data_IF_934460732524
#
_entry.id   IF_934460732524
#
_cell.length_a   1.000
_cell.length_b   1.000
_cell.length_c   1.000
_cell.angle_alpha   90.00
_cell.angle_beta   90.00
_cell.angle_gamma   90.00
#
_symmetry.space_group_name_H-M   'P 1'
#
loop_
_entity.id
_entity.type
_entity.pdbx_description
1 polymer ?
#
# COMPACT_ATOMS: atom_id res chain seq x y z
N UNK A 1 -39.87 -67.99 16.59
CA UNK A 1 -39.34 -66.83 15.57
C UNK A 1 -39.03 -65.66 16.22
N UNK A 2 -37.64 -66.01 16.25
CA UNK A 2 -37.02 -64.77 17.62
C UNK A 2 -35.90 -63.96 16.53
N UNK A 3 -36.37 -62.48 16.65
CA UNK A 3 -35.74 -61.62 15.95
C UNK A 3 -34.95 -60.68 16.70
N UNK A 4 -33.30 -61.08 16.33
CA UNK A 4 -32.53 -60.69 17.16
C UNK A 4 -32.21 -58.85 16.45
N UNK A 5 -32.03 -58.48 17.42
CA UNK A 5 -31.68 -56.96 16.96
C UNK A 5 -30.00 -56.32 17.29
N UNK A 6 -29.76 -56.23 16.80
CA UNK A 6 -28.00 -55.50 16.53
C UNK A 6 -27.94 -54.18 17.80
N UNK A 7 -27.35 -54.44 18.81
CA UNK A 7 -26.83 -52.89 19.28
C UNK A 7 -25.65 -52.15 18.83
N UNK A 8 -26.12 -51.32 18.23
CA UNK A 8 -25.36 -50.41 17.95
C UNK A 8 -24.53 -49.29 18.91
N UNK A 9 -23.26 -49.37 18.91
CA UNK A 9 -22.28 -49.18 20.16
C UNK A 9 -22.24 -47.71 19.05
N UNK A 10 -22.43 -46.95 20.05
CA UNK A 10 -22.46 -45.25 19.95
C UNK A 10 -20.92 -44.64 20.61
N UNK A 11 -19.98 -44.62 19.65
CA UNK A 11 -18.76 -44.19 19.96
C UNK A 11 -18.46 -43.04 20.29
N UNK A 12 -19.05 -42.48 21.41
CA UNK A 12 -18.97 -40.82 21.53
C UNK A 12 -17.18 -40.84 21.79
N UNK A 13 -17.00 -39.61 20.45
CA UNK A 13 -15.72 -38.94 20.49
C UNK A 13 -15.87 -37.43 21.18
N UNK A 14 -14.99 -37.92 22.18
CA UNK A 14 -15.01 -36.63 22.71
C UNK A 14 -13.88 -35.53 22.01
N UNK A 15 -14.70 -34.60 21.59
CA UNK A 15 -13.93 -33.36 21.07
C UNK A 15 -13.34 -32.50 22.22
N UNK A 16 -12.08 -32.73 22.92
CA UNK A 16 -11.32 -32.20 23.38
C UNK A 16 -10.97 -30.77 22.82
N UNK A 17 -11.63 -29.69 23.19
CA UNK A 17 -11.12 -28.44 22.35
C UNK A 17 -9.53 -28.73 22.68
N UNK A 18 -8.78 -28.56 21.77
CA UNK A 18 -7.41 -27.94 21.83
C UNK A 18 -7.38 -26.81 21.92
N UNK A 19 -6.98 -26.42 23.27
CA UNK A 19 -6.33 -24.77 23.60
C UNK A 19 -5.19 -24.96 22.70
N UNK A 20 -5.47 -24.54 21.35
CA UNK A 20 -4.04 -24.06 20.48
C UNK A 20 -3.70 -22.98 21.09
N UNK A 21 -2.66 -22.81 22.20
CA UNK A 21 -1.90 -21.52 22.68
C UNK A 21 -1.54 -21.02 21.49
N UNK A 22 -2.39 -19.97 21.03
CA UNK A 22 -2.20 -19.30 19.42
C UNK A 22 -0.36 -19.21 19.65
N UNK A 23 0.02 -19.81 18.61
CA UNK A 23 1.48 -19.12 18.76
C UNK A 23 2.00 -17.93 18.17
N UNK A 24 2.60 -16.93 18.89
CA UNK A 24 3.02 -15.74 18.77
C UNK A 24 3.46 -15.06 17.31
N UNK A 25 2.89 -14.32 16.93
CA UNK A 25 2.57 -14.11 15.34
C UNK A 25 3.42 -13.25 14.82
N UNK A 26 4.26 -13.97 13.74
CA UNK A 26 5.74 -13.69 12.96
C UNK A 26 5.26 -12.38 12.28
N UNK A 27 6.19 -11.57 12.02
CA UNK A 27 6.28 -10.36 11.17
C UNK A 27 6.13 -10.98 10.04
N UNK A 28 6.30 -11.88 9.32
CA UNK A 28 5.75 -12.61 7.74
C UNK A 28 4.51 -12.80 8.14
N UNK A 29 4.09 -13.87 8.71
CA UNK A 29 2.40 -13.84 8.90
C UNK A 29 2.39 -12.80 8.70
N UNK A 30 1.76 -11.76 9.52
CA UNK A 30 1.50 -10.60 9.83
C UNK A 30 1.36 -9.69 8.19
N UNK A 31 2.10 -9.80 7.61
CA UNK A 31 2.99 -9.05 6.15
C UNK A 31 1.63 -9.61 5.02
N UNK A 32 1.91 -10.86 5.18
CA UNK A 32 1.08 -12.08 4.52
C UNK A 32 -0.68 -11.84 4.40
N UNK A 33 -1.20 -11.71 5.89
CA UNK A 33 -2.51 -11.63 6.37
C UNK A 33 -2.87 -10.10 5.49
N UNK A 34 -1.82 -8.99 6.05
CA UNK A 34 -2.46 -7.92 5.34
C UNK A 34 -2.44 -7.20 4.03
N UNK A 35 -1.96 -7.75 3.17
CA UNK A 35 -1.36 -8.37 1.71
C UNK A 35 -2.59 -8.41 1.20
N UNK A 36 -3.58 -10.02 1.41
CA UNK A 36 -3.99 -10.72 1.74
C UNK A 36 -5.41 -9.62 1.84
N UNK A 37 -5.84 -8.88 2.79
CA UNK A 37 -7.18 -8.15 3.47
C UNK A 37 -6.72 -6.63 2.67
N UNK A 38 -5.85 -6.44 1.92
CA UNK A 38 -5.65 -5.15 1.41
C UNK A 38 -6.76 -4.60 0.84
N UNK A 39 -7.58 -3.49 0.86
CA UNK A 39 -8.67 -3.30 -0.31
C UNK A 39 -7.70 -2.10 -0.80
N UNK A 40 -6.39 -1.38 -0.76
CA UNK A 40 -6.35 -0.74 -1.39
C UNK A 40 -5.56 -1.72 -2.59
N UNK A 41 -5.07 -2.97 -2.25
CA UNK A 41 -4.19 -3.72 -3.68
C UNK A 41 -5.46 -4.34 -4.17
N UNK A 42 -6.75 -4.43 -3.55
CA UNK A 42 -7.71 -4.84 -4.31
C UNK A 42 -8.33 -3.91 -5.20
N UNK A 43 -8.52 -2.60 -4.46
CA UNK A 43 -8.59 -1.59 -5.76
C UNK A 43 -7.60 -1.10 -6.84
N UNK A 44 -6.16 -1.56 -6.58
CA UNK A 44 -5.04 -1.36 -7.55
C UNK A 44 -5.57 -2.71 -8.69
N UNK A 45 -5.82 -3.87 -8.38
CA UNK A 45 -6.33 -5.46 -9.62
C UNK A 45 -7.35 -4.90 -9.81
N UNK A 46 -8.45 -4.30 -9.40
CA UNK A 46 -9.98 -3.81 -9.99
C UNK A 46 -9.05 -2.80 -10.99
N UNK A 47 -8.48 -1.93 -11.11
CA UNK A 47 -7.62 -0.79 -11.99
C UNK A 47 -6.89 -1.58 -13.12
N UNK A 48 -6.04 -2.51 -13.31
CA UNK A 48 -5.34 -3.58 -13.70
C UNK A 48 -6.19 -4.09 -14.43
N UNK A 49 -7.12 -4.70 -14.02
CA UNK A 49 -8.28 -5.87 -14.89
C UNK A 49 -9.29 -4.49 -15.89
N UNK A 50 -9.32 -3.60 -15.47
CA UNK A 50 -9.81 -2.57 -16.15
C UNK A 50 -9.18 -1.83 -17.51
N UNK A 51 -7.66 -2.07 -17.24
CA UNK A 51 -7.12 -1.56 -18.09
C UNK A 51 -7.09 -2.70 -19.36
N UNK A 52 -6.97 -3.93 -18.67
CA UNK A 52 -6.49 -5.37 -19.42
C UNK A 52 -7.92 -5.51 -20.40
N UNK A 53 -9.10 -5.30 -19.73
CA UNK A 53 -10.23 -5.02 -20.68
C UNK A 53 -10.34 -4.16 -22.04
N UNK A 54 -9.53 -2.93 -21.46
CA UNK A 54 -9.73 -2.01 -22.36
C UNK A 54 -8.93 -2.02 -23.81
N UNK A 55 -7.52 -2.50 -22.95
CA UNK A 55 -6.84 -3.21 -24.21
C UNK A 55 -7.51 -4.21 -25.33
N UNK A 56 -8.33 -5.37 -25.17
CA UNK A 56 -8.84 -5.89 -25.90
C UNK A 56 -9.89 -5.35 -26.82
N UNK A 57 -10.50 -4.46 -26.42
CA UNK A 57 -10.98 -3.61 -27.35
C UNK A 57 -9.98 -2.78 -28.19
N UNK A 58 -9.06 -2.40 -27.71
CA UNK A 58 -8.22 -0.75 -28.43
C UNK A 58 -7.89 -1.05 -29.74
N UNK A 59 -7.45 -2.09 -30.69
CA UNK A 59 -7.26 -2.28 -31.80
C UNK A 59 -8.25 -2.74 -32.76
N UNK A 60 -9.72 -2.98 -32.09
CA UNK A 60 -10.91 -3.04 -32.90
C UNK A 60 -11.23 -2.53 -34.04
N UNK A 61 -11.98 -2.10 -35.05
CA UNK A 61 -12.34 -1.19 -35.59
C UNK A 61 -13.40 -0.63 -34.89
N UNK A 62 -13.93 0.29 -35.26
CA UNK A 62 -15.27 0.96 -35.01
C UNK A 62 -16.57 0.17 -35.20
N UNK A 63 -17.44 -0.12 -34.10
CA UNK A 63 -19.24 -0.55 -35.03
C UNK A 63 -19.49 -0.06 -36.10
N UNK A 64 -19.84 -0.97 -36.92
CA UNK A 64 -20.65 -0.04 -38.37
C UNK A 64 -22.06 0.60 -38.23
N UNK A 65 -22.22 1.73 -38.95
CA UNK A 65 -23.33 2.06 -38.80
C UNK A 65 -24.48 1.79 -39.31
N UNK A 66 -25.37 1.46 -38.98
CA UNK A 66 -26.88 1.73 -39.93
C UNK A 66 -27.58 3.14 -40.11
N UNK A 67 -27.92 2.96 -41.31
CA UNK A 67 -28.39 4.26 -41.71
C UNK A 67 -29.65 4.33 -42.23
N UNK A 68 -30.35 4.62 -41.90
CA UNK A 68 -31.79 4.40 -42.25
C UNK A 68 -32.48 5.35 -42.44
N UNK A 69 -32.95 6.01 -43.42
CA UNK A 69 -33.56 7.38 -43.76
C UNK A 69 -34.66 7.51 -45.33
N UNK A 70 -34.92 8.66 -45.49
CA UNK A 70 -36.03 8.95 -46.97
C UNK A 70 -34.94 10.24 -47.50
N UNK A 71 -34.65 9.83 -48.75
CA UNK A 71 -33.69 10.92 -49.34
C UNK A 71 -34.49 11.69 -49.83
N UNK A 72 -33.99 12.85 -50.71
CA UNK A 72 -34.77 13.90 -51.52
C UNK A 72 -36.19 13.84 -51.28
N UNK A 73 -37.04 13.44 -50.07
CA UNK A 73 -38.46 14.26 -50.38
C UNK A 73 -38.58 15.80 -50.56
N UNK A 74 -39.39 15.54 -51.24
CA UNK A 74 -39.86 17.17 -51.79
C UNK A 74 -40.24 18.16 -50.36
N UNK A 75 -39.94 19.30 -50.14
CA UNK A 75 -40.47 19.86 -49.37
C UNK A 75 -41.28 20.89 -49.69
N UNK A 76 -41.63 21.33 -50.74
CA UNK A 76 -42.23 22.39 -51.32
C UNK A 76 -43.36 21.83 -52.56
N UNK A 77 -44.45 22.94 -53.21
CA UNK A 77 -44.57 21.88 -54.67
C UNK A 77 -45.89 20.92 -53.95
N UNK A 78 -46.49 20.67 -55.58
CA UNK A 78 -47.86 19.76 -55.15
C UNK A 78 -47.07 17.95 -54.31
N UNK A 79 -46.32 17.86 -54.21
CA UNK A 79 -46.25 16.52 -53.97
C UNK A 79 -45.27 16.78 -52.90
N UNK A 80 -45.24 17.62 -51.48
CA UNK A 80 -44.89 18.39 -50.75
C UNK A 80 -45.02 16.91 -49.56
N UNK A 81 -44.20 16.94 -49.01
CA UNK A 81 -44.00 15.48 -48.12
C UNK A 81 -44.68 14.40 -48.30
N UNK A 82 -44.31 13.98 -49.60
CA UNK A 82 -44.82 12.42 -50.33
C UNK A 82 -43.77 11.43 -50.70
N UNK A 83 -43.88 10.32 -50.16
CA UNK A 83 -43.10 9.30 -50.43
C UNK A 83 -42.74 8.16 -51.61
N UNK A 84 -43.88 8.62 -52.61
CA UNK A 84 -44.31 7.91 -53.51
C UNK A 84 -44.74 7.93 -54.76
N UNK A 85 -44.27 10.27 -54.84
CA UNK A 85 -44.84 10.70 -56.30
C UNK A 85 -43.43 10.80 -57.02
N UNK A 86 -42.46 11.34 -56.11
CA UNK A 86 -41.37 12.08 -56.62
C UNK A 86 -40.30 10.79 -57.14
N UNK A 87 -40.17 11.18 -58.20
CA UNK A 87 -39.09 10.21 -59.05
C UNK A 87 -37.39 9.89 -58.38
N UNK A 88 -37.28 10.96 -57.60
CA UNK A 88 -36.03 11.11 -56.77
C UNK A 88 -36.61 10.22 -55.52
N UNK A 89 -37.46 10.71 -54.88
CA UNK A 89 -37.82 9.86 -53.65
C UNK A 89 -37.16 8.83 -52.84
N UNK A 90 -36.27 8.33 -52.39
CA UNK A 90 -36.24 7.17 -52.14
C UNK A 90 -35.83 6.82 -50.99
N UNK A 91 -36.84 5.44 -50.27
CA UNK A 91 -36.25 4.91 -48.44
C UNK A 91 -34.76 4.01 -48.75
N UNK A 92 -34.22 4.62 -48.04
CA UNK A 92 -32.66 4.55 -48.25
C UNK A 92 -32.89 3.45 -46.78
N UNK A 93 -31.68 2.51 -46.86
CA UNK A 93 -31.11 1.63 -46.22
C UNK A 93 -30.32 1.31 -46.21
N UNK A 94 -28.93 1.69 -45.44
CA UNK A 94 -27.27 1.52 -45.66
C UNK A 94 -26.74 0.71 -44.54
N UNK A 95 -25.32 0.64 -44.80
CA UNK A 95 -23.97 0.21 -43.93
C UNK A 95 -22.76 1.43 -43.97
N UNK A 96 -22.39 1.60 -43.10
CA UNK A 96 -21.03 2.32 -43.46
C UNK A 96 -19.99 1.78 -42.04
N UNK A 97 -18.82 1.59 -42.51
CA UNK A 97 -17.85 1.19 -41.59
C UNK A 97 -16.55 1.72 -42.19
N UNK A 98 -16.42 2.75 -40.43
CA UNK A 98 -15.05 3.30 -40.61
C UNK A 98 -13.90 2.66 -40.65
N UNK A 99 -12.82 2.52 -42.06
CA UNK A 99 -11.42 1.85 -42.17
C UNK A 99 -10.54 2.22 -41.13
N UNK A 100 -9.49 2.19 -40.17
CA UNK A 100 -7.78 2.02 -39.65
C UNK A 100 -7.56 1.05 -40.12
N UNK A 101 -6.05 1.93 -40.54
CA UNK A 101 -4.60 1.26 -40.91
C UNK A 101 -4.25 0.44 -39.89
N UNK A 102 -3.59 -0.98 -40.03
CA UNK A 102 -3.36 -2.03 -39.73
C UNK A 102 -1.88 -0.55 -38.66
N UNK A 103 -1.49 0.34 -39.00
CA UNK A 103 -0.38 0.86 -38.14
C UNK A 103 -0.78 1.57 -36.96
N UNK A 104 -2.59 2.42 -37.06
CA UNK A 104 -2.74 2.83 -35.89
C UNK A 104 -3.30 1.95 -35.20
N UNK A 105 -4.31 0.62 -35.69
CA UNK A 105 -4.55 0.12 -35.04
C UNK A 105 -3.44 -1.07 -33.84
N UNK A 106 -2.35 -1.22 -34.21
CA UNK A 106 -0.99 -1.88 -33.69
C UNK A 106 -0.71 -0.59 -33.16
N UNK A 107 -0.36 0.90 -33.10
CA UNK A 107 0.23 1.69 -32.45
C UNK A 107 -1.16 2.03 -30.86
N UNK A 108 -2.49 2.12 -31.17
CA UNK A 108 -3.44 2.14 -29.91
C UNK A 108 -3.50 0.54 -29.30
N UNK A 109 -3.14 -0.70 -29.80
CA UNK A 109 -3.53 -1.60 -28.93
C UNK A 109 -1.45 -1.23 -28.34
N UNK A 110 -0.79 -1.05 -28.45
CA UNK A 110 0.58 -0.42 -28.04
C UNK A 110 0.56 0.15 -26.49
N UNK A 111 -0.29 1.07 -27.25
CA UNK A 111 -0.78 2.44 -26.26
C UNK A 111 -1.70 1.84 -24.65
N UNK A 112 -2.59 1.21 -25.38
CA UNK A 112 -3.40 -0.02 -24.04
C UNK A 112 -2.50 -0.85 -23.34
N UNK A 113 -1.52 -1.51 -24.68
CA UNK A 113 -0.80 -2.70 -23.61
C UNK A 113 0.28 -1.91 -22.71
N UNK A 114 0.81 -0.06 -22.81
CA UNK A 114 1.44 0.14 -21.63
C UNK A 114 0.86 1.03 -20.48
N UNK A 115 -0.42 0.93 -20.95
CA UNK A 115 -1.62 1.35 -19.84
C UNK A 115 -1.59 0.44 -19.45
N UNK A 116 -1.83 -0.87 -19.72
CA UNK A 116 -2.02 -2.22 -18.49
C UNK A 116 -0.52 -2.35 -17.70
N UNK A 117 0.68 -2.63 -18.46
CA UNK A 117 1.78 -2.58 -17.70
C UNK A 117 1.88 -1.28 -16.65
N UNK A 118 1.66 0.14 -16.73
CA UNK A 118 1.40 1.06 -15.64
C UNK A 118 0.56 0.53 -14.24
N UNK A 119 -0.77 0.13 -15.11
CA UNK A 119 -1.60 -0.73 -13.88
C UNK A 119 -1.05 -1.45 -13.08
N UNK A 120 -0.44 -2.87 -13.55
CA UNK A 120 0.28 -3.52 -13.04
C UNK A 120 1.22 -2.95 -11.85
N UNK A 121 1.99 -2.33 -12.20
CA UNK A 121 2.97 -1.74 -11.16
C UNK A 121 2.53 -0.76 -9.85
N UNK A 122 1.05 -0.22 -10.60
CA UNK A 122 0.03 0.13 -9.43
C UNK A 122 0.11 -0.50 -8.46
N UNK A 123 -0.54 -1.69 -9.01
CA UNK A 123 -0.87 -2.94 -7.69
C UNK A 123 0.71 -3.99 -7.16
N UNK A 124 1.39 -3.63 -7.60
CA UNK A 124 2.68 -3.73 -6.90
C UNK A 124 3.37 -2.54 -6.09
N UNK A 125 2.87 -1.55 -5.99
CA UNK A 125 3.49 -0.50 -5.36
C UNK A 125 2.02 -0.31 -4.05
N UNK A 126 1.20 -0.73 -4.57
CA UNK A 126 -0.26 -0.65 -3.54
C UNK A 126 0.17 -2.18 -2.17
N UNK A 127 0.59 -3.50 -2.92
CA UNK A 127 1.32 -4.12 -2.18
C UNK A 127 2.16 -4.02 -1.11
N UNK A 128 3.30 -3.61 -2.04
CA UNK A 128 4.83 -2.68 -1.28
C UNK A 128 4.57 -1.56 -0.07
N UNK A 129 3.44 -1.10 -0.35
CA UNK A 129 3.00 0.05 0.85
C UNK A 129 2.15 -0.61 2.16
N UNK A 130 1.30 -1.40 1.86
CA UNK A 130 0.48 -2.31 2.59
C UNK A 130 1.86 -2.81 3.40
N UNK A 131 2.61 -3.87 3.05
CA UNK A 131 3.76 -4.82 3.76
C UNK A 131 4.83 -3.64 4.67
N UNK A 132 4.92 -2.55 3.86
CA UNK A 132 5.75 -1.02 4.93
C UNK A 132 4.66 -0.72 5.84
N UNK A 133 3.75 -0.31 5.85
CA UNK A 133 2.79 0.65 7.03
C UNK A 133 2.60 -1.09 7.98
N UNK A 134 2.11 -2.17 7.56
CA UNK A 134 2.02 -3.27 8.41
C UNK A 134 3.93 -3.60 8.96
N UNK A 135 4.79 -3.72 8.73
CA UNK A 135 5.72 -3.59 9.06
C UNK A 135 6.09 -2.93 10.20
N UNK A 136 5.95 -1.08 10.08
CA UNK A 136 5.84 0.04 10.60
C UNK A 136 5.05 -0.38 12.26
N UNK A 137 3.57 -0.68 11.65
CA UNK A 137 2.64 -1.06 13.07
C UNK A 137 3.14 -2.28 13.71
N UNK A 138 3.69 -3.21 13.25
CA UNK A 138 4.13 -4.67 13.67
C UNK A 138 4.97 -3.65 15.16
N UNK A 139 5.90 -3.14 14.08
CA UNK A 139 7.86 -2.59 15.10
C UNK A 139 6.91 -1.87 16.60
N UNK A 140 5.74 -0.95 15.88
CA UNK A 140 5.82 -0.22 17.01
C UNK A 140 4.76 -0.62 18.04
N UNK A 141 3.85 -1.55 17.87
CA UNK A 141 3.24 -2.53 18.72
C UNK A 141 4.01 -3.30 19.63
N UNK A 142 4.94 -4.01 18.69
CA UNK A 142 6.31 -4.98 19.42
C UNK A 142 6.50 -3.94 20.40
N UNK A 143 7.73 -3.45 20.34
CA UNK A 143 8.08 -2.41 21.47
C UNK A 143 7.20 -1.44 22.66
N UNK A 144 5.69 -1.58 21.72
CA UNK A 144 5.24 -0.65 22.84
C UNK A 144 4.28 -1.86 24.29
N UNK A 145 4.86 -3.12 23.55
CA UNK A 145 4.37 -4.41 25.04
C UNK A 145 5.92 -4.40 25.51
N UNK A 146 7.01 -4.04 25.16
CA UNK A 146 8.40 -4.24 25.93
C UNK A 146 8.54 -3.16 26.64
N UNK A 147 8.23 -1.89 26.48
CA UNK A 147 7.64 -0.83 27.47
C UNK A 147 7.06 -0.92 28.35
N UNK A 148 6.42 -1.40 28.34
CA UNK A 148 5.03 -1.91 28.80
C UNK A 148 5.08 -2.57 29.91
N UNK A 149 6.17 -4.03 29.40
CA UNK A 149 6.89 -4.73 30.97
C UNK A 149 7.73 -4.13 31.43
N UNK A 150 8.52 -2.84 31.25
CA UNK A 150 9.83 -2.35 32.26
C UNK A 150 8.74 -1.30 32.76
N UNK A 151 7.50 -0.80 32.22
CA UNK A 151 6.28 0.40 33.20
C UNK A 151 6.08 -0.46 34.51
N UNK A 152 5.33 -1.63 34.35
CA UNK A 152 4.70 -2.54 35.05
C UNK A 152 6.38 -3.25 36.20
N UNK A 153 6.87 -3.72 35.36
CA UNK A 153 8.54 -3.70 36.68
C UNK A 153 8.90 -2.82 37.85
N UNK A 154 9.06 -1.72 37.11
CA UNK A 154 9.14 -0.21 37.53
C UNK A 154 7.75 0.17 38.77
N UNK A 155 6.25 -0.05 38.36
CA UNK A 155 5.40 0.10 39.06
C UNK A 155 5.63 -0.93 40.60
N UNK A 156 5.66 -1.93 39.79
CA UNK A 156 6.14 -3.26 41.12
C UNK A 156 6.80 -3.06 42.14
N UNK A 157 8.71 -2.36 41.79
CA UNK A 157 8.93 -2.20 42.68
C UNK A 157 9.18 -0.91 43.35
N UNK A 158 8.39 0.21 43.30
CA UNK A 158 7.88 1.32 43.57
C UNK A 158 6.93 1.15 44.81
N UNK A 159 5.52 -0.03 44.34
CA UNK A 159 5.08 -0.72 45.16
C UNK A 159 5.59 -1.09 46.45
N UNK A 160 6.57 -2.24 46.22
CA UNK A 160 7.28 -2.95 46.92
C UNK A 160 8.40 -2.49 48.03
N UNK A 161 8.78 -1.06 47.48
CA UNK A 161 9.36 -0.45 48.58
C UNK A 161 8.45 0.68 48.97
N UNK A 162 7.58 1.31 48.74
CA UNK A 162 6.79 1.94 50.03
C UNK A 162 6.07 0.74 51.12
N UNK A 163 5.70 -0.16 51.00
CA UNK A 163 5.33 -1.03 52.14
C UNK A 163 6.49 -1.25 52.81
N UNK A 164 7.42 -1.31 52.32
CA UNK A 164 8.81 -1.51 52.73
C UNK A 164 9.45 -0.39 53.82
N UNK A 165 8.67 0.21 53.29
CA UNK A 165 9.16 1.89 54.18
C UNK A 165 8.06 1.97 55.27
N UNK A 166 6.94 1.82 55.09
CA UNK A 166 5.68 1.75 55.66
C UNK A 166 6.14 0.35 57.14
N UNK A 167 6.45 -0.57 56.47
CA UNK A 167 6.61 -1.70 57.97
C UNK A 167 7.51 -1.21 58.51
N UNK A 168 9.03 -0.48 58.30
CA UNK A 168 9.92 0.19 58.76
C UNK A 168 9.13 1.41 59.70
N UNK A 169 8.47 1.82 59.03
CA UNK A 169 7.83 3.46 59.79
C UNK A 169 7.04 2.78 61.31
N UNK A 170 6.23 1.84 61.07
CA UNK A 170 5.35 1.05 62.21
C UNK A 170 6.07 0.14 63.25
N UNK A 171 7.54 0.04 62.80
CA UNK A 171 8.14 -0.30 63.68
C UNK A 171 9.09 0.69 64.74
N UNK A 172 9.06 1.96 64.19
CA UNK A 172 9.57 2.90 64.80
C UNK A 172 11.29 3.05 64.00
N UNK A 173 11.68 2.01 63.73
CA UNK A 173 13.33 2.05 62.54
C UNK A 173 12.65 2.63 61.47
N UNK A 174 12.16 3.29 61.13
CA UNK A 174 11.23 4.12 59.68
C UNK A 174 11.58 6.03 60.18
N UNK A 175 11.44 6.32 58.48
CA UNK A 175 11.65 7.87 58.42
C UNK A 175 9.91 8.70 57.87
N UNK A 176 9.37 8.80 58.33
CA UNK A 176 7.96 9.68 57.42
C UNK A 176 8.90 10.24 56.10
N UNK A 177 9.39 11.06 56.18
CA UNK A 177 9.86 11.77 54.99
C UNK A 177 10.16 10.69 53.80
N UNK A 178 10.67 9.69 54.10
CA UNK A 178 11.33 8.54 52.99
C UNK A 178 9.83 7.98 52.76
N UNK A 179 8.52 7.57 54.14
CA UNK A 179 7.45 6.89 53.43
C UNK A 179 6.93 7.87 52.54
N UNK A 180 6.51 9.06 52.54
CA UNK A 180 6.35 10.25 51.70
C UNK A 180 6.95 10.48 50.32
N UNK A 181 8.35 9.94 50.00
CA UNK A 181 8.79 10.25 48.76
C UNK A 181 8.68 9.29 47.96
N UNK A 182 8.71 8.00 48.75
CA UNK A 182 8.32 6.79 47.97
C UNK A 182 6.63 6.48 48.02
N UNK A 183 5.84 7.16 48.47
CA UNK A 183 4.34 7.52 48.20
C UNK A 183 4.19 8.16 47.17
N UNK A 184 4.75 9.28 46.66
CA UNK A 184 4.63 10.10 45.67
C UNK A 184 5.26 9.57 44.47
N UNK A 185 6.55 9.04 44.45
CA UNK A 185 7.77 7.96 43.91
C UNK A 185 6.51 6.74 43.18
N UNK A 186 5.94 6.21 44.01
CA UNK A 186 4.82 4.93 43.87
C UNK A 186 3.57 6.17 42.82
N UNK A 187 2.97 6.49 42.93
CA UNK A 187 2.17 7.49 42.34
C UNK A 187 2.40 8.07 40.59
N UNK A 188 3.84 8.01 40.48
CA UNK A 188 4.48 9.07 39.49
C UNK A 188 4.32 7.53 38.91
N UNK A 189 4.95 6.21 39.09
CA UNK A 189 5.16 5.55 38.20
C UNK A 189 3.77 4.24 38.08
N UNK A 190 2.59 4.79 38.65
CA UNK A 190 1.16 4.88 37.92
C UNK A 190 0.90 5.04 36.91
N UNK A 191 1.24 6.67 37.20
CA UNK A 191 0.72 7.23 35.68
C UNK A 191 1.41 7.10 34.50
N UNK A 192 3.00 6.78 35.07
CA UNK A 192 4.14 6.43 33.85
C UNK A 192 3.65 5.16 33.30
N UNK A 193 3.08 4.44 34.17
CA UNK A 193 2.47 2.94 33.64
C UNK A 193 1.20 2.90 33.06
N UNK A 194 0.28 4.25 33.18
CA UNK A 194 -0.98 4.38 32.37
C UNK A 194 -0.56 4.91 31.07
N UNK A 195 0.37 5.97 30.95
CA UNK A 195 0.72 6.52 29.75
C UNK A 195 1.06 5.11 28.81
N UNK A 196 2.10 4.52 29.38
CA UNK A 196 2.60 3.77 28.80
C UNK A 196 1.12 2.73 28.43
N UNK A 197 0.26 2.44 28.37
CA UNK A 197 -0.74 1.74 28.45
C UNK A 197 -1.22 2.08 27.19
N UNK A 198 -1.72 3.51 27.36
CA UNK A 198 -2.31 4.41 26.40
C UNK A 198 -1.74 3.91 25.17
N UNK A 199 -0.68 4.36 24.68
CA UNK A 199 0.72 4.35 23.70
C UNK A 199 0.65 2.69 23.12
N UNK A 200 0.54 1.65 23.97
CA UNK A 200 0.59 0.69 23.88
C UNK A 200 -1.07 0.15 22.91
N UNK A 201 -2.18 0.75 23.88
CA UNK A 201 -3.30 0.47 22.97
C UNK A 201 -3.58 1.38 21.80
N UNK A 202 -2.93 2.06 21.66
CA UNK A 202 -2.96 3.19 19.83
C UNK A 202 -2.14 2.25 18.80
N UNK A 203 -0.70 1.49 19.50
CA UNK A 203 0.24 1.12 18.12
C UNK A 203 -0.76 -0.57 18.03
N UNK A 204 -1.60 -0.91 19.17
CA UNK A 204 -2.44 -2.54 18.85
C UNK A 204 -3.18 -2.19 17.86
N UNK A 205 -4.51 -1.02 18.11
CA UNK A 205 -5.18 0.07 17.17
C UNK A 205 -4.59 -0.47 15.95
N UNK A 206 -3.90 0.25 15.80
CA UNK A 206 -2.61 0.87 14.52
C UNK A 206 -2.95 -0.65 13.84
N UNK A 207 -2.08 -1.77 14.52
CA UNK A 207 -1.25 -2.96 13.92
C UNK A 207 -2.94 -3.66 13.38
N UNK A 208 -3.64 -4.11 14.49
CA UNK A 208 -5.38 -4.68 14.23
C UNK A 208 -5.78 -3.85 12.81
N UNK A 209 -5.39 -2.62 12.57
CA UNK A 209 -6.13 -2.39 11.52
C UNK A 209 -5.53 -3.22 9.84
N UNK A 210 -4.74 -3.78 10.07
CA UNK A 210 -3.95 -4.27 8.92
C UNK A 210 -4.21 -5.95 8.87
N UNK A 211 -4.16 -6.56 10.22
CA UNK A 211 -4.03 -7.52 10.17
C UNK A 211 -5.65 -8.48 10.31
N UNK A 212 -6.45 -7.58 11.32
CA UNK A 212 -7.96 -7.52 11.49
C UNK A 212 -8.20 -8.33 13.37
N UNK A 213 -7.01 -8.83 13.70
CA UNK A 213 -7.12 -8.91 15.25
C UNK A 213 -5.65 -8.70 15.69
N UNK A 214 -6.17 -8.72 17.06
CA UNK A 214 -4.89 -8.68 18.03
C UNK A 214 -4.32 -9.83 18.38
N UNK A 215 -3.23 -10.38 18.25
CA UNK A 215 -2.54 -11.46 18.85
C UNK A 215 -2.37 -11.44 20.03
N UNK A 216 -2.04 -11.66 21.11
CA UNK A 216 -1.70 -12.36 22.39
C UNK A 216 -0.48 -12.31 22.24
N UNK A 217 0.64 -11.93 21.49
CA UNK A 217 1.95 -12.20 21.71
C UNK A 217 2.41 -11.93 20.17
N UNK A 218 3.18 -11.19 20.16
CA UNK A 218 4.27 -10.71 18.74
C UNK A 218 6.03 -11.13 18.97
N UNK A 219 6.16 -11.95 17.81
CA UNK A 219 7.76 -12.33 18.15
C UNK A 219 8.55 -11.31 17.91
N UNK A 220 9.68 -11.00 18.41
CA UNK A 220 10.64 -10.08 18.09
C UNK A 220 11.16 -10.30 16.59
N UNK A 221 11.34 -9.06 16.06
CA UNK A 221 11.24 -8.94 14.67
C UNK A 221 12.82 -9.46 14.41
N UNK A 222 13.02 -10.27 13.49
CA UNK A 222 14.12 -10.70 13.04
C UNK A 222 15.29 -9.36 12.14
N UNK A 223 16.61 -10.15 11.61
CA UNK A 223 17.24 -9.20 11.19
C UNK A 223 16.63 -9.20 9.75
N UNK A 224 16.39 -7.91 9.37
CA UNK A 224 15.94 -7.63 7.75
C UNK A 224 17.06 -7.21 7.17
N UNK A 225 17.31 -7.90 6.14
CA UNK A 225 17.99 -7.77 4.60
C UNK A 225 18.07 -6.53 4.11
N UNK A 226 19.30 -5.95 4.30
CA UNK A 226 18.91 -4.17 3.04
C UNK A 226 19.18 -4.03 1.84
N UNK A 227 18.79 -3.71 1.28
CA UNK A 227 19.21 -3.50 -0.47
C UNK A 227 20.59 -2.77 -0.70
N UNK A 228 21.26 -2.74 -1.84
CA UNK A 228 22.06 -2.16 -1.88
C UNK A 228 20.88 -0.55 -2.81
N UNK A 229 22.12 0.34 -2.86
CA UNK A 229 21.69 1.57 -3.73
C UNK A 229 20.99 1.78 -4.82
N UNK A 230 21.62 0.34 -5.77
CA UNK A 230 21.41 0.73 -7.13
C UNK A 230 19.75 -0.08 -7.14
N UNK A 231 19.87 -1.35 -6.03
CA UNK A 231 18.66 -1.75 -6.18
C UNK A 231 17.19 -1.53 -5.54
N UNK A 232 17.32 -0.94 -4.55
CA UNK A 232 16.56 0.69 -3.79
C UNK A 232 16.26 1.53 -4.85
N UNK A 233 16.93 1.85 -5.90
CA UNK A 233 16.24 3.16 -6.55
C UNK A 233 15.87 2.40 -8.15
N UNK A 234 16.37 1.59 -8.39
CA UNK A 234 15.23 0.62 -9.48
C UNK A 234 14.57 -0.25 -9.28
N UNK A 235 13.79 -0.48 -8.04
CA UNK A 235 12.56 -1.10 -7.45
C UNK A 235 11.62 -0.08 -6.54
N UNK A 236 12.39 0.88 -6.99
CA UNK A 236 11.72 2.27 -6.00
C UNK A 236 10.16 2.20 -6.61
N UNK A 237 8.88 2.55 -5.38
CA UNK A 237 7.52 2.43 -6.28
C UNK A 237 7.61 3.67 -7.53
N UNK A 238 7.80 4.68 -7.10
CA UNK A 238 7.61 5.86 -8.12
C UNK A 238 8.54 6.09 -9.23
N UNK A 239 9.76 5.49 -8.83
CA UNK A 239 10.73 5.35 -9.83
C UNK A 239 10.46 4.42 -11.09
N UNK A 240 9.95 3.55 -10.93
CA UNK A 240 9.13 1.96 -11.76
C UNK A 240 7.63 2.71 -12.29
N UNK A 241 7.42 3.42 -11.48
CA UNK A 241 5.74 4.08 -11.81
C UNK A 241 5.98 5.38 -12.88
N UNK A 242 6.90 6.25 -12.77
CA UNK A 242 7.60 7.38 -13.83
C UNK A 242 7.84 6.48 -14.97
N UNK A 243 8.72 5.25 -14.72
CA UNK A 243 9.31 4.70 -15.86
C UNK A 243 8.15 4.19 -16.82
N UNK A 244 6.88 3.55 -16.54
CA UNK A 244 5.79 3.32 -17.05
C UNK A 244 4.81 4.27 -17.53
N UNK A 245 4.79 5.55 -17.18
CA UNK A 245 4.30 6.65 -17.16
C UNK A 245 4.83 7.24 -18.45
N UNK A 246 6.48 7.26 -18.80
CA UNK A 246 7.16 6.94 -20.07
C UNK A 246 6.78 6.63 -21.32
N UNK A 247 6.72 5.43 -20.72
CA UNK A 247 6.58 4.54 -22.04
C UNK A 247 4.42 4.67 -22.23
N UNK A 248 4.26 5.05 -21.36
CA UNK A 248 2.66 5.21 -21.82
C UNK A 248 2.75 6.59 -22.81
N UNK A 249 3.79 7.97 -22.31
CA UNK A 249 3.61 8.91 -23.06
C UNK A 249 3.99 8.92 -24.63
N UNK A 250 5.12 7.98 -24.78
CA UNK A 250 5.86 7.50 -26.03
C UNK A 250 4.96 6.99 -27.01
N UNK A 251 4.50 5.95 -26.35
CA UNK A 251 2.81 5.06 -27.08
C UNK A 251 1.80 6.15 -27.19
N UNK A 252 1.35 6.96 -26.54
CA UNK A 252 0.77 8.20 -26.98
C UNK A 252 1.03 8.98 -28.29
N UNK A 253 2.21 9.58 -28.05
CA UNK A 253 2.76 10.19 -29.17
C UNK A 253 3.01 9.42 -29.99
N UNK A 254 2.61 7.95 -30.26
CA UNK A 254 3.02 7.02 -31.32
C UNK A 254 1.49 7.19 -32.33
N UNK A 255 0.48 7.07 -30.99
CA UNK A 255 -0.60 6.84 -31.42
C UNK A 255 -0.96 8.69 -32.27
N UNK A 256 -0.60 9.54 -31.81
CA UNK A 256 -1.11 11.18 -32.24
C UNK A 256 -0.12 10.81 -33.36
N UNK A 257 0.71 10.72 -34.47
CA UNK A 257 1.80 10.75 -34.75
C UNK A 257 1.05 9.92 -35.70
N UNK A 258 0.27 8.59 -35.66
CA UNK A 258 -0.28 7.93 -36.83
C UNK A 258 -1.39 8.60 -37.28
N UNK A 259 -2.25 9.54 -36.44
CA UNK A 259 -3.64 10.50 -36.78
C UNK A 259 -3.39 10.91 -38.04
N UNK A 260 -2.00 11.49 -38.30
CA UNK A 260 -1.34 12.48 -39.85
C UNK A 260 -2.25 11.94 -40.80
N UNK A 261 -2.51 10.20 -41.00
CA UNK A 261 -3.40 9.48 -41.87
C UNK A 261 -4.48 9.39 -41.72
N UNK A 262 -5.37 9.73 -42.26
CA UNK A 262 -6.86 9.28 -42.26
C UNK A 262 -7.44 8.49 -42.21
N UNK A 263 -8.43 7.83 -41.60
CA UNK A 263 -9.13 7.46 -41.75
C UNK A 263 -10.52 7.32 -43.04
N UNK A 264 -10.94 6.39 -43.09
CA UNK A 264 -11.40 6.46 -44.70
C UNK A 264 -13.50 5.55 -44.21
N UNK A 265 -13.86 5.88 -44.14
CA UNK A 265 -15.32 5.42 -44.32
C UNK A 265 -15.98 4.35 -45.58
N UNK A 266 -16.28 3.55 -45.95
CA UNK A 266 -16.85 3.08 -47.21
C UNK A 266 -18.56 2.78 -46.45
N UNK A 267 -19.36 3.03 -47.60
CA UNK A 267 -21.03 2.58 -47.59
C UNK A 267 -21.34 1.94 -48.32
N UNK A 268 -21.90 1.53 -48.09
CA UNK A 268 -23.26 0.53 -49.04
C UNK A 268 -24.55 0.62 -48.57
N UNK A 269 -25.56 1.39 -49.75
CA UNK A 269 -26.94 1.53 -49.48
C UNK A 269 -27.46 1.24 -50.62
N UNK A 270 -28.87 0.60 -49.85
CA UNK A 270 -29.95 -0.02 -50.88
C UNK A 270 -31.27 1.53 -50.43
N UNK A 271 -31.53 1.94 -52.22
CA UNK A 271 -32.57 2.94 -52.00
C UNK A 271 -33.70 2.67 -52.88
N UNK A 272 -34.86 2.13 -52.17
CA UNK A 272 -36.21 1.48 -52.67
C UNK A 272 -36.73 2.93 -53.54
N UNK A 273 -37.38 3.25 -54.99
CA UNK A 273 -38.24 3.93 -55.40
C UNK A 273 -39.60 3.25 -55.81
N UNK A 274 -41.21 4.30 -54.83
CA UNK A 274 -41.97 4.00 -55.52
C UNK A 274 -42.34 4.14 -57.36
N UNK A 275 -42.75 2.90 -58.00
CA UNK A 275 -43.08 3.14 -59.33
C UNK A 275 -41.55 3.37 -60.25
N UNK A 276 -40.47 3.61 -59.79
CA UNK A 276 -38.95 3.26 -60.58
C UNK A 276 -38.20 2.24 -59.55
N UNK A 277 -36.78 1.97 -60.71
CA UNK A 277 -35.85 0.83 -60.01
C UNK A 277 -35.26 1.53 -58.77
N UNK A 278 -34.77 0.23 -58.05
CA UNK A 278 -34.42 0.41 -57.11
C UNK A 278 -32.98 0.63 -57.38
N UNK A 279 -32.19 1.35 -56.58
CA UNK A 279 -30.69 1.94 -56.54
C UNK A 279 -29.85 0.99 -55.15
N UNK A 280 -28.67 0.64 -56.18
CA UNK A 280 -27.42 0.33 -54.86
C UNK A 280 -26.25 1.56 -55.07
N UNK A 281 -26.03 2.18 -53.93
CA UNK A 281 -24.98 2.66 -53.99
C UNK A 281 -23.80 2.23 -53.01
N UNK A 282 -23.12 3.45 -53.61
CA UNK A 282 -21.93 2.55 -53.13
C UNK A 282 -20.40 3.82 -52.44
N UNK A 283 -20.17 4.34 -51.65
CA UNK A 283 -19.32 5.51 -51.49
C UNK A 283 -18.09 5.17 -50.74
N UNK A 284 -17.12 5.73 -50.91
CA UNK A 284 -16.08 6.20 -49.66
C UNK A 284 -15.76 7.31 -49.40
N UNK A 285 -15.62 7.73 -47.93
CA UNK A 285 -15.30 9.15 -47.61
C UNK A 285 -13.94 9.15 -47.04
N UNK A 286 -13.20 9.96 -47.23
CA UNK A 286 -11.82 10.17 -47.08
C UNK A 286 -11.31 11.49 -46.39
N UNK A 287 -11.08 12.14 -45.46
CA UNK A 287 -10.86 13.60 -44.57
C UNK A 287 -9.62 13.53 -45.38
N UNK A 288 -9.43 14.54 -45.77
CA UNK A 288 -8.49 15.70 -46.57
C UNK A 288 -7.68 16.31 -45.75
N UNK A 289 -6.65 15.95 -45.14
CA UNK A 289 -5.58 17.15 -44.10
C UNK A 289 -5.36 18.44 -44.49
N UNK A 290 -5.89 19.29 -44.79
CA UNK A 290 -5.51 20.41 -45.61
C UNK A 290 -4.55 20.97 -45.25
N UNK A 291 -4.48 21.51 -43.64
CA UNK A 291 -3.35 22.31 -43.00
C UNK A 291 -2.86 21.52 -41.98
N UNK A 292 -1.64 20.10 -42.20
CA UNK A 292 -1.51 19.31 -41.43
C UNK A 292 -0.35 19.99 -40.53
N UNK A 293 0.39 21.10 -40.81
CA UNK A 293 1.44 21.98 -40.20
C UNK A 293 0.80 22.36 -38.52
N UNK A 294 -0.55 23.05 -39.33
CA UNK A 294 -1.26 23.48 -38.23
C UNK A 294 -1.60 23.04 -37.77
N UNK A 295 -2.37 21.50 -37.47
CA UNK A 295 -3.00 20.52 -36.80
C UNK A 295 -2.43 19.65 -36.22
N UNK A 296 -2.30 17.99 -37.16
CA UNK A 296 -1.50 16.97 -36.68
C UNK A 296 -0.08 16.94 -36.65
N UNK A 297 0.43 18.07 -36.72
CA UNK A 297 1.96 18.04 -36.35
C UNK A 297 2.10 19.32 -35.41
N UNK A 298 1.29 19.79 -34.49
CA UNK A 298 1.21 20.37 -33.27
C UNK A 298 0.50 19.25 -32.55
N UNK A 299 -0.01 18.85 -33.07
CA UNK A 299 -0.50 17.79 -31.81
C UNK A 299 0.26 16.54 -31.36
N UNK A 300 0.95 16.24 -32.82
CA UNK A 300 2.06 15.43 -32.37
C UNK A 300 3.45 16.25 -31.56
N UNK A 301 3.65 17.17 -31.81
CA UNK A 301 4.94 17.94 -30.80
C UNK A 301 4.17 18.08 -29.92
N UNK A 302 2.77 18.45 -29.14
CA UNK A 302 1.98 18.95 -28.15
C UNK A 302 2.84 17.62 -27.22
N UNK A 303 2.64 16.30 -27.67
CA UNK A 303 2.47 14.93 -27.16
C UNK A 303 4.00 14.72 -27.23
N UNK A 304 5.18 15.03 -27.91
CA UNK A 304 6.09 14.63 -27.63
C UNK A 304 6.81 16.00 -26.87
N UNK A 305 6.35 17.18 -26.29
CA UNK A 305 6.71 18.04 -25.51
C UNK A 305 6.50 16.84 -23.85
N UNK A 306 5.06 16.13 -23.88
CA UNK A 306 5.11 15.65 -22.21
C UNK A 306 5.78 14.27 -22.41
N UNK A 307 6.44 13.65 -23.37
CA UNK A 307 7.55 13.07 -23.55
C UNK A 307 8.87 13.17 -22.57
N UNK A 308 9.19 14.38 -22.95
CA UNK A 308 10.21 14.71 -22.35
C UNK A 308 10.36 15.27 -21.14
N UNK A 309 8.96 15.75 -20.69
CA UNK A 309 8.63 16.26 -19.31
C UNK A 309 8.37 14.62 -18.74
N UNK A 310 7.61 13.62 -19.01
CA UNK A 310 7.91 12.32 -18.61
C UNK A 310 9.46 11.96 -17.69
N UNK A 311 9.70 11.92 -19.23
CA UNK A 311 11.90 11.97 -18.98
C UNK A 311 12.49 12.75 -17.83
N UNK A 312 12.24 14.14 -17.87
CA UNK A 312 12.41 14.63 -16.51
C UNK A 312 11.85 14.86 -15.27
N UNK A 313 11.17 14.17 -15.18
CA UNK A 313 9.98 14.08 -14.41
C UNK A 313 10.43 12.32 -13.59
N UNK A 314 11.14 11.45 -14.30
CA UNK A 314 11.54 10.49 -14.14
C UNK A 314 12.89 10.05 -13.69
N UNK A 315 13.85 11.23 -13.95
CA UNK A 315 15.03 11.86 -13.86
C UNK A 315 14.99 12.39 -12.14
N UNK A 316 13.41 12.91 -12.04
CA UNK A 316 13.81 13.48 -10.91
C UNK A 316 13.41 12.63 -9.44
N UNK A 317 12.57 11.51 -10.19
CA UNK A 317 12.44 10.86 -9.10
C UNK A 317 13.52 9.55 -9.00
N UNK A 318 13.70 9.31 -9.67
CA UNK A 318 15.26 8.67 -9.95
C UNK A 318 16.39 9.60 -8.81
N UNK A 319 16.90 10.64 -8.55
CA UNK A 319 17.31 11.72 -7.85
C UNK A 319 16.73 11.31 -6.31
N UNK A 320 15.86 11.80 -6.37
CA UNK A 320 15.17 12.03 -5.06
C UNK A 320 15.08 10.52 -4.29
N UNK A 321 14.92 8.89 -5.18
CA UNK A 321 14.95 7.81 -4.51
C UNK A 321 16.15 7.23 -3.81
N UNK A 322 17.37 7.85 -4.84
CA UNK A 322 18.36 8.07 -3.94
C UNK A 322 19.50 8.90 -2.82
N UNK A 323 18.51 9.94 -2.92
CA UNK A 323 18.91 10.89 -1.94
C UNK A 323 17.84 9.88 -0.21
N UNK A 324 16.73 9.91 -0.71
CA UNK A 324 15.67 9.23 0.40
C UNK A 324 16.50 7.88 0.81
N UNK A 325 17.06 6.81 0.23
CA UNK A 325 17.92 5.58 0.69
C UNK A 325 19.45 6.01 1.11
N UNK A 326 20.16 7.41 0.73
CA UNK A 326 21.32 7.69 1.75
C UNK A 326 20.99 8.40 2.86
N UNK A 327 19.64 9.01 2.91
CA UNK A 327 19.27 9.68 4.54
C UNK A 327 18.99 8.46 5.15
N UNK A 328 18.10 7.56 4.50
CA UNK A 328 18.21 5.91 5.70
C UNK A 328 18.81 5.23 6.18
N UNK A 329 19.72 5.02 5.21
CA UNK A 329 21.15 4.26 5.22
C UNK A 329 21.75 5.07 6.46
N UNK A 330 22.11 6.93 5.99
CA UNK A 330 23.09 7.27 6.99
C UNK A 330 22.28 7.10 8.28
N UNK A 331 20.82 7.46 8.85
CA UNK A 331 20.17 7.20 10.11
C UNK A 331 20.34 5.97 10.80
N UNK A 332 20.11 4.59 9.84
CA UNK A 332 20.50 3.18 10.49
C UNK A 332 22.14 3.35 11.20
N UNK A 333 22.97 3.29 10.09
CA UNK A 333 24.22 3.49 11.02
C UNK A 333 24.49 4.54 12.16
N UNK A 334 24.14 5.81 12.08
CA UNK A 334 24.20 6.13 13.26
C UNK A 334 23.37 5.86 14.35
N UNK A 335 22.17 5.07 14.27
CA UNK A 335 21.74 4.30 15.24
C UNK A 335 22.29 3.13 15.62
N UNK A 336 22.56 2.35 14.66
CA UNK A 336 23.40 1.35 15.31
C UNK A 336 24.77 1.68 16.37
N UNK A 337 25.32 2.70 15.86
CA UNK A 337 26.57 3.27 16.86
C UNK A 337 25.81 3.84 18.41
N UNK A 338 24.86 4.86 17.98
CA UNK A 338 23.94 5.02 19.19
C UNK A 338 23.72 3.95 20.06
N UNK A 339 23.18 3.05 19.49
CA UNK A 339 22.39 1.77 20.63
C UNK A 339 23.49 1.41 21.16
N UNK A 340 24.34 1.02 20.51
CA UNK A 340 25.91 0.41 21.14
C UNK A 340 26.57 1.28 22.08
N UNK A 341 26.86 2.81 22.04
CA UNK A 341 27.55 3.46 22.77
C UNK A 341 26.19 3.67 24.21
N UNK A 342 24.98 3.58 23.65
CA UNK A 342 23.98 4.03 24.89
C UNK A 342 23.95 2.74 25.80
N UNK A 343 23.95 1.11 25.34
CA UNK A 343 23.88 0.20 25.68
C UNK A 343 25.40 -0.42 26.81
N UNK A 344 26.47 0.28 26.39
CA UNK A 344 27.71 0.25 27.02
C UNK A 344 27.74 1.13 28.09
N UNK A 345 27.46 2.24 27.64
CA UNK A 345 27.93 3.84 28.57
C UNK A 345 26.71 4.41 29.30
N UNK A 346 25.49 3.55 29.31
CA UNK A 346 24.48 4.24 30.43
C UNK A 346 23.97 3.06 30.76
N UNK A 347 23.67 2.17 30.00
CA UNK A 347 22.34 1.03 30.53
C UNK A 347 23.21 0.06 31.65
N UNK A 348 24.32 -0.74 31.21
CA UNK A 348 25.14 -1.49 31.72
C UNK A 348 26.13 -0.43 33.49
N UNK A 349 26.00 0.76 32.89
CA UNK A 349 26.90 1.51 34.52
C UNK A 349 25.51 1.49 35.61
N UNK A 350 24.07 1.99 34.66
CA UNK A 350 22.79 1.92 35.59
C UNK A 350 22.58 0.95 36.13
N UNK A 351 22.65 -0.49 35.76
CA UNK A 351 22.32 -1.63 36.17
C UNK A 351 23.54 -1.92 37.46
N UNK A 352 24.66 -1.40 36.92
CA UNK A 352 25.81 -1.52 38.20
C UNK A 352 25.48 -0.50 39.15
N UNK A 353 24.79 0.54 39.26
CA UNK A 353 24.15 1.56 39.97
C UNK A 353 23.22 0.43 41.15
N UNK A 354 21.95 0.30 40.01
CA UNK A 354 21.30 -0.13 41.29
C UNK A 354 22.11 -1.95 41.69
N UNK A 355 22.99 -2.01 41.88
CA UNK A 355 23.47 -3.69 42.15
C UNK A 355 23.81 -3.13 43.15
N UNK A 356 24.62 -1.77 43.34
CA UNK A 356 25.44 -0.96 44.59
C UNK A 356 24.45 -0.98 45.29
N UNK A 357 23.45 -0.56 44.94
CA UNK A 357 22.21 0.84 45.50
C UNK A 357 21.72 -0.63 46.63
N UNK A 358 21.77 -2.06 45.93
CA UNK A 358 20.82 -3.23 46.14
C UNK A 358 21.63 -3.56 47.61
N UNK A 359 22.87 -3.59 47.68
CA UNK A 359 23.84 -4.10 48.41
C UNK A 359 24.29 -3.19 49.53
N UNK A 360 23.91 -1.88 49.02
CA UNK A 360 24.17 -1.24 50.31
C UNK A 360 22.81 -0.97 50.87
N UNK A 361 21.54 -1.05 50.48
CA UNK A 361 20.76 -1.39 51.11
C UNK A 361 20.30 -2.56 52.34
N UNK A 362 20.68 -3.79 51.34
CA UNK A 362 20.61 -4.93 52.17
C UNK A 362 21.96 -4.52 53.67
N UNK A 363 22.65 -3.62 53.63
CA UNK A 363 23.71 -4.03 54.66
C UNK A 363 23.70 -2.54 55.77
N UNK A 364 22.68 -2.27 55.40
CA UNK A 364 21.73 -0.78 55.99
C UNK A 364 22.57 0.25 55.96
N UNK A 365 23.17 0.32 55.24
CA UNK A 365 24.19 1.65 54.64
C UNK A 365 23.37 2.24 54.02
N UNK A 366 22.53 2.00 52.78
CA UNK A 366 21.63 2.30 51.70
C UNK A 366 19.82 2.89 52.86
N UNK A 367 19.33 3.78 51.84
CA UNK A 367 17.89 4.31 51.89
C UNK A 367 17.32 3.42 50.87
N UNK A 368 15.76 3.08 51.07
CA UNK A 368 14.78 2.77 50.48
C UNK A 368 14.52 3.99 48.78
N UNK A 369 15.05 5.09 49.01
CA UNK A 369 14.56 6.03 48.46
C UNK A 369 15.86 5.95 47.17
N UNK A 370 17.18 5.60 47.88
CA UNK A 370 18.58 5.60 46.83
C UNK A 370 18.43 4.47 46.16
N UNK A 371 17.62 3.24 46.59
CA UNK A 371 17.47 2.11 45.63
C UNK A 371 16.45 2.55 45.00
N UNK A 372 15.70 3.12 45.26
CA UNK A 372 14.20 3.48 44.39
C UNK A 372 14.98 4.29 43.03
N UNK A 373 15.55 5.24 43.22
CA UNK A 373 16.15 6.42 42.02
C UNK A 373 17.06 4.94 41.10
N UNK A 374 18.18 4.28 41.74
CA UNK A 374 19.06 3.97 40.89
C UNK A 374 17.89 2.47 40.46
N UNK A 375 16.82 1.58 40.32
CA UNK A 375 16.40 0.90 39.99
C UNK A 375 15.42 1.94 38.73
N UNK A 376 14.93 3.18 39.40
CA UNK A 376 14.18 4.09 37.95
C UNK A 376 15.26 4.57 37.13
N UNK A 377 16.34 4.97 37.53
CA UNK A 377 17.30 5.98 36.29
C UNK A 377 17.80 4.09 35.69
N UNK A 378 17.74 3.11 36.14
CA UNK A 378 18.40 1.71 35.34
C UNK A 378 16.80 1.15 34.66
N UNK A 379 15.88 1.18 34.91
CA UNK A 379 14.86 1.16 33.93
C UNK A 379 14.38 2.87 33.01
N UNK A 380 14.62 3.45 32.97
CA UNK A 380 14.49 4.88 32.34
C UNK A 380 15.60 4.33 30.95
N UNK A 381 16.58 4.01 31.57
CA UNK A 381 18.04 3.63 30.31
C UNK A 381 17.48 2.68 29.69
N UNK A 382 16.83 1.81 30.29
CA UNK A 382 16.16 0.28 29.31
C UNK A 382 15.38 1.17 28.36
N UNK A 383 14.26 1.40 28.66
CA UNK A 383 13.29 2.31 28.35
C UNK A 383 13.58 3.51 27.17
N UNK A 384 14.92 4.00 26.88
CA UNK A 384 15.08 4.71 26.20
C UNK A 384 16.24 4.05 25.21
N UNK A 385 16.59 2.39 25.27
CA UNK A 385 17.50 1.57 24.68
C UNK A 385 16.27 1.00 23.96
N UNK A 386 15.24 0.75 23.82
CA UNK A 386 14.05 0.13 23.48
C UNK A 386 13.40 1.27 22.35
N UNK A 387 13.67 2.74 22.40
CA UNK A 387 13.52 3.58 21.99
C UNK A 387 14.10 3.70 20.71
N UNK A 388 15.39 3.54 20.85
CA UNK A 388 16.67 3.33 19.71
C UNK A 388 16.43 2.14 18.82
N UNK A 389 16.48 1.15 19.40
CA UNK A 389 15.80 0.06 18.49
C UNK A 389 14.84 -0.12 17.66
N UNK A 390 13.54 0.35 18.22
CA UNK A 390 12.61 0.82 17.74
C UNK A 390 12.83 1.88 16.30
N UNK A 391 13.71 2.75 16.61
CA UNK A 391 13.98 4.02 15.57
C UNK A 391 14.32 3.43 14.34
N UNK A 392 15.43 2.58 14.79
CA UNK A 392 16.69 1.72 13.82
C UNK A 392 15.81 0.53 13.52
N UNK A 393 14.78 -0.25 14.21
CA UNK A 393 13.96 -1.04 13.09
C UNK A 393 13.41 -0.57 12.04
N UNK A 394 12.07 1.06 12.22
CA UNK A 394 11.70 1.54 11.72
C UNK A 394 12.30 1.85 10.51
N UNK A 395 13.56 1.88 10.52
CA UNK A 395 14.48 2.90 9.76
C UNK A 395 14.70 1.63 9.03
N UNK A 396 14.86 0.87 8.99
CA UNK A 396 15.61 -0.91 8.25
C UNK A 396 14.00 -1.07 7.13
N UNK A 397 13.05 -0.84 8.38
CA UNK A 397 12.15 -1.41 7.53
C UNK A 397 11.36 -0.37 6.13
N UNK A 398 11.47 0.94 6.53
CA UNK A 398 11.54 1.46 5.12
C UNK A 398 12.30 1.49 4.06
N UNK A 399 14.26 0.89 4.30
CA UNK A 399 14.88 0.61 3.77
C UNK A 399 14.55 -0.90 3.10
N UNK A 400 14.13 -1.66 3.25
CA UNK A 400 13.63 -2.97 3.37
C UNK A 400 12.39 -3.12 2.17
N UNK A 401 11.43 -2.55 2.94
CA UNK A 401 10.10 -2.88 2.35
C UNK A 401 8.98 -1.38 1.41
N UNK A 402 10.45 -0.41 1.00
CA UNK A 402 9.94 0.28 0.29
C UNK A 402 10.11 -0.44 -1.20
N UNK A 403 11.14 -0.59 -1.23
CA UNK A 403 11.16 -1.50 -2.98
C UNK A 403 10.07 -2.27 -3.42
N UNK A 404 9.98 -2.28 -4.64
CA UNK A 404 9.01 -3.01 -4.53
C UNK A 404 9.50 -4.63 -5.25
N UNK A 405 8.52 -5.61 -4.60
CA UNK A 405 8.96 -7.38 -4.71
C UNK A 405 8.15 -7.97 -6.09
N UNK A 406 9.36 -8.72 -6.39
CA UNK A 406 8.63 -9.37 -7.64
C UNK A 406 7.77 -10.83 -7.49
N UNK A 407 7.71 -10.98 -6.29
CA UNK A 407 6.41 -12.18 -5.91
C UNK A 407 4.96 -11.79 -5.90
N UNK A 408 4.58 -10.65 -5.98
CA UNK A 408 3.25 -10.10 -5.88
C UNK A 408 2.17 -10.70 -7.51
N UNK A 409 2.63 -11.48 -8.40
CA UNK A 409 2.61 -11.12 -9.77
C UNK A 409 2.10 -12.58 -10.08
N UNK A 410 1.77 -13.38 -8.96
CA UNK A 410 0.63 -14.87 -8.73
C UNK A 410 -0.84 -14.64 -8.34
#
# INVERSE_FOLDING_TARGET
MSILFPRAAVLAVALLPYLATAAPLSLEEALAIAVKRSESTRAARAGALSATEAAHSAAQLPDPTLRVGIDNLPATGPDRFRTTRDSMTMKRIGISQEWLSADKRAARQAAADAAVGRETVLVQAAAADTRRQTALAYIDAFYANESLKLAKLMEHHAHEELEASRARLSSATGNSQEALALASARGTSEDETADVLQQQGAAGAAFQRWVGVMPDELQPPGAIALPTEEAYVAAHPTVSAMQRDLEVARRTAAVTASDRKPNWTWEIAYGQRTGYSDMVSVGVSIPLPVAPGERQDRDTAAKLALVEKAEADLAEASRAATAEYRSLRSDAQRLEQRIDRYRTGVVVPAGQRTAAATASYSSGQGSLVSLFEARHAEVEAQRKLLTLQRDLAKTQIQLAFRPLTAEVAQ
#
